data_IF_425781103705
#
_entry.id   IF_425781103705
#
_cell.length_a   1.000
_cell.length_b   1.000
_cell.length_c   1.000
_cell.angle_alpha   90.00
_cell.angle_beta   90.00
_cell.angle_gamma   90.00
#
_symmetry.space_group_name_H-M   'P 1'
#
loop_
_entity.id
_entity.type
_entity.pdbx_description
1 polymer ?
#
# COMPACT_ATOMS: atom_id res chain seq x y z
N UNK A 1 -36.71 -8.23 6.09
CA UNK A 1 -35.79 -9.45 6.44
C UNK A 1 -34.44 -8.62 6.69
N UNK A 2 -33.86 -9.27 7.71
CA UNK A 2 -32.46 -8.74 8.43
C UNK A 2 -31.67 -9.10 6.99
N UNK A 3 -30.36 -8.36 6.31
CA UNK A 3 -29.38 -8.79 6.31
C UNK A 3 -28.20 -9.74 6.92
N UNK A 4 -27.67 -10.51 6.35
CA UNK A 4 -26.55 -11.28 7.27
C UNK A 4 -25.12 -11.38 6.11
N UNK A 5 -23.97 -10.54 6.33
CA UNK A 5 -22.87 -10.93 5.68
C UNK A 5 -22.05 -11.95 5.48
N UNK A 6 -22.38 -13.15 6.22
CA UNK A 6 -21.94 -14.14 6.69
C UNK A 6 -20.62 -14.32 6.92
N UNK A 7 -19.71 -15.42 7.07
CA UNK A 7 -18.55 -15.71 7.70
C UNK A 7 -17.74 -14.51 6.95
N UNK A 8 -16.42 -14.17 7.27
CA UNK A 8 -15.45 -13.15 7.00
C UNK A 8 -14.95 -13.93 5.71
N UNK A 9 -14.64 -12.89 4.31
CA UNK A 9 -13.76 -13.40 3.38
C UNK A 9 -12.26 -13.36 3.78
N UNK A 10 -11.65 -14.98 3.38
CA UNK A 10 -10.68 -15.04 3.78
C UNK A 10 -9.91 -15.87 2.70
N UNK A 11 -9.31 -15.72 1.89
CA UNK A 11 -8.44 -15.62 0.54
C UNK A 11 -7.07 -15.24 0.46
N UNK A 12 -5.99 -15.72 -0.45
CA UNK A 12 -4.84 -15.27 -0.21
C UNK A 12 -4.85 -13.98 -1.48
N UNK A 13 -5.45 -14.41 -2.58
CA UNK A 13 -4.71 -13.75 -3.40
C UNK A 13 -6.28 -11.97 -3.93
N UNK A 14 -5.84 -11.04 -4.46
CA UNK A 14 -6.26 -9.95 -4.87
C UNK A 14 -7.70 -10.54 -5.62
N UNK A 15 -7.55 -11.04 -7.00
CA UNK A 15 -8.58 -11.43 -8.07
C UNK A 15 -10.21 -12.19 -6.49
N UNK A 16 -9.73 -13.27 -5.79
CA UNK A 16 -10.69 -14.31 -5.60
C UNK A 16 -11.15 -13.25 -4.33
N UNK A 17 -10.54 -11.85 -3.75
CA UNK A 17 -11.20 -11.06 -2.97
C UNK A 17 -12.50 -10.06 -3.26
N UNK A 18 -11.74 -9.91 -4.95
CA UNK A 18 -12.49 -8.59 -5.29
C UNK A 18 -13.67 -9.52 -5.96
N UNK A 19 -13.80 -10.61 -6.07
CA UNK A 19 -15.07 -11.65 -6.55
C UNK A 19 -15.97 -11.92 -5.26
N UNK A 20 -15.34 -12.03 -4.30
CA UNK A 20 -16.27 -12.66 -3.51
C UNK A 20 -16.84 -11.04 -2.69
N UNK A 21 -15.98 -10.13 -2.71
CA UNK A 21 -16.59 -8.77 -2.27
C UNK A 21 -18.23 -8.49 -3.34
N UNK A 22 -17.55 -8.70 -4.50
CA UNK A 22 -18.66 -8.28 -6.00
C UNK A 22 -20.02 -9.24 -5.25
N UNK A 23 -19.59 -10.36 -5.18
CA UNK A 23 -21.09 -11.17 -4.90
C UNK A 23 -21.72 -11.11 -4.33
N UNK A 24 -21.06 -10.51 -2.64
CA UNK A 24 -21.77 -10.29 -1.84
C UNK A 24 -22.60 -8.91 -1.96
N UNK A 25 -21.92 -7.96 -2.84
CA UNK A 25 -22.19 -6.52 -2.72
C UNK A 25 -23.47 -6.98 -4.05
N UNK A 26 -23.55 -7.64 -5.16
CA UNK A 26 -24.89 -7.95 -6.00
C UNK A 26 -25.87 -8.36 -5.20
N UNK A 27 -25.79 -9.41 -3.81
CA UNK A 27 -26.87 -10.21 -3.16
C UNK A 27 -27.02 -8.62 -2.29
N UNK A 28 -26.88 -8.36 -1.77
CA UNK A 28 -27.01 -7.10 -1.02
C UNK A 28 -27.73 -6.13 -1.93
N UNK A 29 -27.91 -6.09 -2.80
CA UNK A 29 -28.39 -4.73 -3.84
C UNK A 29 -29.81 -5.30 -4.33
N UNK A 30 -29.35 -6.37 -5.00
CA UNK A 30 -30.81 -7.61 -5.13
C UNK A 30 -31.67 -7.65 -3.46
N UNK A 31 -31.20 -7.47 -2.45
CA UNK A 31 -31.93 -7.21 -1.33
C UNK A 31 -32.94 -5.90 -1.36
N UNK A 32 -31.78 -5.01 -1.33
CA UNK A 32 -32.33 -3.93 -1.13
C UNK A 32 -33.36 -3.12 -2.31
N UNK A 33 -33.10 -3.72 -3.33
CA UNK A 33 -33.60 -3.59 -4.57
C UNK A 33 -33.31 -1.83 -5.49
N UNK A 34 -32.37 -1.50 -5.06
CA UNK A 34 -31.16 -0.82 -5.25
C UNK A 34 -29.95 -0.75 -5.97
N UNK A 35 -29.44 0.27 -6.35
CA UNK A 35 -27.73 0.58 -6.64
C UNK A 35 -27.17 1.07 -5.42
N UNK A 36 -26.36 0.22 -5.15
CA UNK A 36 -25.19 0.49 -3.69
C UNK A 36 -24.14 0.97 -3.88
N UNK A 37 -23.57 1.84 -3.50
CA UNK A 37 -22.28 2.38 -3.82
C UNK A 37 -21.68 1.92 -2.14
N UNK A 38 -20.12 1.14 -2.00
CA UNK A 38 -19.48 0.88 -1.01
C UNK A 38 -18.47 1.85 -0.14
N UNK A 39 -18.23 1.75 1.29
CA UNK A 39 -17.57 2.73 1.73
C UNK A 39 -16.75 1.72 2.33
N UNK A 40 -15.41 1.58 3.18
CA UNK A 40 -14.45 0.57 3.20
C UNK A 40 -14.48 0.88 4.60
N UNK A 41 -14.16 0.23 5.85
CA UNK A 41 -13.45 0.57 7.08
C UNK A 41 -12.76 -0.33 7.36
N UNK A 42 -11.28 -0.06 7.44
CA UNK A 42 -10.15 -0.79 7.71
C UNK A 42 -9.52 -0.43 9.17
N UNK A 43 -9.49 -1.78 9.99
CA UNK A 43 -9.36 -1.72 11.40
C UNK A 43 -8.77 -3.34 12.24
N UNK A 44 -8.64 -3.43 12.67
CA UNK A 44 -8.13 -4.75 13.28
C UNK A 44 -9.00 -6.05 13.23
N UNK A 45 -9.13 -7.52 13.42
CA UNK A 45 -9.78 -8.80 12.75
C UNK A 45 -10.64 -8.15 14.25
N UNK A 46 -10.12 -7.97 15.62
CA UNK A 46 -10.66 -8.04 16.61
C UNK A 46 -12.07 -7.06 16.85
N UNK A 47 -12.03 -5.80 15.99
CA UNK A 47 -12.44 -4.82 15.85
C UNK A 47 -13.81 -4.93 14.74
N UNK A 48 -13.53 -5.77 13.63
CA UNK A 48 -14.23 -6.28 12.63
C UNK A 48 -15.16 -6.98 12.70
N UNK A 49 -14.54 -7.85 13.41
CA UNK A 49 -15.52 -9.08 14.28
C UNK A 49 -16.43 -8.69 15.37
N UNK A 50 -16.04 -7.76 16.04
CA UNK A 50 -17.54 -7.10 16.81
C UNK A 50 -18.17 -6.15 16.25
N UNK A 51 -17.90 -5.24 15.09
CA UNK A 51 -18.69 -4.65 14.46
C UNK A 51 -19.84 -5.02 13.72
N UNK A 52 -19.33 -6.69 13.30
CA UNK A 52 -20.29 -7.60 12.24
C UNK A 52 -21.26 -7.83 13.36
N UNK A 53 -20.57 -8.46 14.65
CA UNK A 53 -21.64 -8.67 15.48
C UNK A 53 -22.44 -7.97 15.85
N UNK A 54 -22.54 -6.82 16.48
CA UNK A 54 -23.00 -5.22 17.20
C UNK A 54 -23.95 -4.86 15.67
N UNK A 55 -23.37 -4.80 14.84
CA UNK A 55 -23.80 -4.13 13.68
C UNK A 55 -23.43 -2.50 14.13
N UNK A 56 -22.69 -2.06 14.90
CA UNK A 56 -22.16 -0.94 15.09
C UNK A 56 -20.38 -0.79 14.59
N UNK A 57 -20.44 0.14 14.15
CA UNK A 57 -18.87 0.90 13.99
C UNK A 57 -18.23 1.70 14.94
N UNK A 58 -19.20 2.14 16.26
CA UNK A 58 -19.18 2.57 17.50
C UNK A 58 -17.93 2.55 18.52
N UNK A 59 -16.95 3.11 18.73
CA UNK A 59 -16.05 3.00 19.85
C UNK A 59 -14.93 1.98 19.13
N UNK A 60 -15.32 1.62 18.50
CA UNK A 60 -14.11 0.57 17.45
C UNK A 60 -13.22 1.28 16.43
N UNK A 61 -11.87 1.25 16.98
CA UNK A 61 -10.80 2.37 15.99
C UNK A 61 -10.48 1.85 14.78
N UNK A 62 -10.82 2.44 13.75
CA UNK A 62 -11.33 2.70 12.22
C UNK A 62 -10.65 3.70 11.05
N UNK A 63 -10.39 3.03 10.12
CA UNK A 63 -10.10 4.08 9.33
C UNK A 63 -11.05 3.79 8.10
N UNK A 64 -11.44 5.26 7.59
CA UNK A 64 -12.61 4.99 6.51
C UNK A 64 -11.90 5.22 5.49
N UNK A 65 -12.43 4.40 4.22
CA UNK A 65 -11.40 4.67 2.84
C UNK A 65 -12.51 4.26 1.59
N UNK A 66 -12.10 4.48 0.38
CA UNK A 66 -13.10 4.30 -0.56
C UNK A 66 -11.94 3.67 -1.25
N UNK A 67 -11.03 2.98 -1.06
CA UNK A 67 -9.73 2.39 -1.34
C UNK A 67 -10.43 0.61 -1.66
N UNK A 68 -10.35 -0.21 -2.83
CA UNK A 68 -10.58 -1.78 -2.45
C UNK A 68 -9.86 -2.77 -1.56
N UNK A 69 -10.69 -3.29 -1.05
CA UNK A 69 -9.87 -4.07 0.26
C UNK A 69 -8.91 -5.19 -0.54
N UNK A 70 -9.05 -5.56 -2.23
CA UNK A 70 -7.95 -5.81 -2.77
C UNK A 70 -7.10 -5.17 -3.08
N UNK A 71 -6.79 -3.47 -2.87
CA UNK A 71 -5.84 -2.53 -3.33
C UNK A 71 -5.79 -2.16 -2.18
N UNK A 72 -5.28 -2.66 -0.61
CA UNK A 72 -5.32 -1.88 0.35
C UNK A 72 -4.82 -0.66 0.73
N UNK A 73 -4.85 0.15 1.16
CA UNK A 73 -3.55 1.72 1.38
C UNK A 73 -2.67 0.86 2.35
N UNK A 74 -1.65 0.99 1.56
CA UNK A 74 -0.40 0.85 2.65
C UNK A 74 0.04 0.75 3.68
N UNK A 75 -0.63 2.37 4.24
CA UNK A 75 -0.64 2.88 5.49
C UNK A 75 -1.36 2.59 6.35
N UNK A 76 -2.85 1.73 6.03
CA UNK A 76 -3.72 0.62 6.71
C UNK A 76 -2.63 -0.62 7.57
N UNK A 77 -1.80 -1.00 6.18
CA UNK A 77 -1.27 -1.96 6.79
C UNK A 77 -0.22 -2.13 7.83
N UNK A 78 0.57 -1.19 7.40
CA UNK A 78 1.56 -0.92 8.22
C UNK A 78 1.55 -0.34 10.03
N UNK A 79 -0.16 -0.04 9.93
CA UNK A 79 -0.31 0.59 11.54
C UNK A 79 -1.52 -0.74 12.00
N UNK A 80 -1.43 -2.09 11.33
CA UNK A 80 -2.40 -3.08 11.96
C UNK A 80 -3.67 -3.46 11.30
N UNK A 81 -4.07 -2.33 10.18
CA UNK A 81 -5.67 -2.23 10.06
C UNK A 81 -5.60 -3.24 9.02
N UNK A 82 -5.97 -4.80 9.09
CA UNK A 82 -5.71 -5.58 7.88
C UNK A 82 -6.78 -6.35 7.32
N UNK A 83 -8.03 -5.86 8.45
CA UNK A 83 -8.99 -6.14 8.03
C UNK A 83 -10.34 -4.90 7.47
N UNK A 84 -11.31 -5.27 6.72
CA UNK A 84 -12.32 -4.73 6.49
C UNK A 84 -13.65 -4.86 6.83
N UNK A 85 -13.64 -3.71 6.97
CA UNK A 85 -15.65 -4.53 6.93
C UNK A 85 -16.31 -3.02 6.04
N UNK A 86 -17.07 -3.60 4.63
CA UNK A 86 -17.81 -2.77 4.11
C UNK A 86 -18.71 -2.74 4.31
N UNK A 87 -19.88 -0.99 4.01
CA UNK A 87 -20.86 -1.11 4.24
C UNK A 87 -21.19 -0.11 2.99
N UNK A 88 -22.80 0.26 3.34
CA UNK A 88 -23.32 1.48 2.35
C UNK A 88 -23.15 2.32 2.27
N UNK A 89 -22.46 3.11 1.31
CA UNK A 89 -22.04 4.64 1.71
C UNK A 89 -22.74 5.97 1.97
N UNK A 90 -23.52 5.48 1.62
CA UNK A 90 -24.98 6.27 2.51
C UNK A 90 -25.67 5.90 3.55
N UNK A 91 -24.89 4.79 4.22
CA UNK A 91 -25.37 4.57 5.58
C UNK A 91 -25.66 5.95 6.78
N UNK A 92 -26.92 6.05 7.57
CA UNK A 92 -27.30 6.74 7.49
C UNK A 92 -26.40 7.14 9.38
N UNK A 93 -26.06 5.96 9.44
CA UNK A 93 -25.39 6.42 11.26
C UNK A 93 -24.32 5.28 11.26
N UNK A 94 -23.49 5.29 11.63
CA UNK A 94 -22.46 4.30 12.54
C UNK A 94 -22.91 3.35 13.84
N UNK A 95 -23.92 3.57 14.23
CA UNK A 95 -24.59 2.77 15.59
C UNK A 95 -25.27 1.83 14.50
N UNK A 96 -26.26 1.57 13.68
CA UNK A 96 -27.12 0.85 13.37
C UNK A 96 -26.85 0.60 11.15
N UNK A 97 -25.37 -0.11 11.40
CA UNK A 97 -25.14 -0.76 9.92
C UNK A 97 -25.67 -1.80 9.87
N UNK A 98 -25.81 -1.82 8.32
CA UNK A 98 -25.94 -3.51 7.52
C UNK A 98 -24.38 -3.57 6.76
N UNK A 99 -23.33 -4.64 7.65
CA UNK A 99 -22.48 -4.90 7.02
C UNK A 99 -22.62 -5.58 5.26
N UNK A 100 -22.00 -5.27 4.33
CA UNK A 100 -22.07 -6.30 3.00
C UNK A 100 -21.46 -7.14 2.70
N UNK A 101 -19.93 -6.56 3.39
CA UNK A 101 -18.73 -7.87 3.01
C UNK A 101 -17.68 -7.47 4.62
N UNK A 102 -17.05 -8.48 5.06
CA UNK A 102 -16.07 -8.33 5.62
C UNK A 102 -14.64 -9.47 5.53
N UNK A 103 -13.70 -9.05 5.95
CA UNK A 103 -12.75 -9.81 5.87
C UNK A 103 -11.32 -9.91 6.02
N UNK A 104 -10.24 -10.46 5.34
CA UNK A 104 -9.10 -9.65 5.47
C UNK A 104 -8.32 -9.13 4.18
N UNK A 105 -7.69 -7.94 4.30
CA UNK A 105 -7.75 -7.13 3.22
C UNK A 105 -6.34 -7.47 2.32
N UNK A 106 -6.36 -7.18 1.65
CA UNK A 106 -4.96 -7.45 0.59
C UNK A 106 -4.62 -6.09 -0.25
N UNK A 107 -3.04 -6.60 0.09
CA UNK A 107 -2.11 -5.52 -0.91
C UNK A 107 -1.43 -6.34 -1.66
N UNK A 108 -1.34 -6.43 -3.18
CA UNK A 108 -0.12 -6.80 -3.77
C UNK A 108 0.78 -5.65 -3.52
N UNK A 109 1.71 -6.27 -3.37
CA UNK A 109 3.56 -5.56 -3.30
C UNK A 109 3.62 -5.36 -4.70
N UNK A 110 3.91 -4.59 -5.06
CA UNK A 110 4.55 -3.66 -6.36
C UNK A 110 5.95 -4.03 -6.28
N UNK A 111 6.26 -5.42 -6.45
CA UNK A 111 7.43 -5.46 -7.18
C UNK A 111 7.87 -4.51 -7.74
N UNK A 112 8.34 -3.56 -7.26
CA UNK A 112 9.85 -2.83 -7.71
C UNK A 112 10.66 -3.36 -8.38
N UNK A 113 10.75 -4.08 -9.62
CA UNK A 113 11.66 -4.32 -10.41
C UNK A 113 13.27 -4.19 -9.75
N UNK A 114 13.73 -5.03 -8.91
CA UNK A 114 15.03 -4.56 -8.95
C UNK A 114 15.71 -4.67 -10.61
N UNK A 115 15.77 -3.59 -10.81
CA UNK A 115 17.03 -3.34 -11.95
C UNK A 115 18.45 -3.71 -11.56
N UNK A 116 17.92 -4.85 -11.13
CA UNK A 116 19.65 -5.60 -11.08
C UNK A 116 20.58 -4.76 -12.11
N UNK A 117 21.63 -4.02 -11.64
CA UNK A 117 22.70 -4.14 -12.47
C UNK A 117 23.59 -5.01 -13.11
N UNK A 118 23.32 -4.96 -14.95
CA UNK A 118 23.71 -5.75 -15.60
C UNK A 118 24.59 -4.44 -16.40
N UNK A 119 26.03 -4.10 -15.27
CA UNK A 119 27.44 -3.81 -16.03
C UNK A 119 28.07 -4.73 -17.16
N UNK A 120 26.99 -4.40 -18.10
CA UNK A 120 27.50 -5.11 -19.52
C UNK A 120 28.93 -4.10 -19.76
N UNK A 121 29.84 -4.92 -19.13
CA UNK A 121 31.63 -4.45 -20.19
C UNK A 121 31.67 -5.02 -21.31
N UNK A 122 31.45 -3.67 -22.28
CA UNK A 122 32.17 -4.10 -23.85
C UNK A 122 33.67 -3.46 -23.88
N UNK A 123 34.51 -4.87 -23.69
CA UNK A 123 35.33 -4.50 -24.03
C UNK A 123 35.63 -4.23 -25.87
N UNK A 124 35.37 -3.12 -26.15
CA UNK A 124 36.12 -2.92 -27.88
C UNK A 124 37.15 -2.43 -27.49
N UNK A 125 38.17 -3.27 -27.80
CA UNK A 125 39.24 -3.31 -28.44
C UNK A 125 39.16 -2.81 -30.00
N UNK A 126 39.21 -1.57 -30.10
CA UNK A 126 39.69 -1.22 -31.38
C UNK A 126 41.03 -0.43 -31.38
N UNK A 127 42.39 -1.08 -32.13
CA UNK A 127 43.54 -0.58 -32.38
C UNK A 127 43.70 0.65 -33.40
N UNK A 128 43.69 2.03 -33.43
CA UNK A 128 44.50 2.76 -34.44
C UNK A 128 45.36 3.86 -34.12
N UNK A 129 46.67 3.45 -34.03
CA UNK A 129 47.80 4.10 -34.38
C UNK A 129 47.51 5.10 -35.35
N UNK A 130 47.92 6.69 -34.83
CA UNK A 130 48.59 7.43 -35.81
C UNK A 130 48.89 8.69 -34.75
N UNK A 131 50.81 8.88 -34.77
CA UNK A 131 50.98 10.01 -33.85
C UNK A 131 50.55 11.51 -34.01
N UNK A 132 50.70 12.46 -33.20
CA UNK A 132 51.46 13.41 -33.44
C UNK A 132 51.46 14.01 -32.40
N UNK A 133 53.35 14.20 -32.22
CA UNK A 133 54.03 15.24 -31.21
C UNK A 133 53.13 16.46 -30.80
N UNK A 134 53.54 16.61 -29.61
CA UNK A 134 54.25 17.72 -29.13
C UNK A 134 54.24 18.06 -27.78
N UNK A 135 55.60 18.09 -26.76
CA UNK A 135 56.09 18.42 -25.45
C UNK A 135 55.59 20.14 -25.42
N UNK A 136 55.21 20.02 -24.32
CA UNK A 136 55.89 21.27 -23.77
C UNK A 136 56.04 20.84 -21.97
N UNK A 137 57.48 21.44 -21.85
CA UNK A 137 57.45 20.89 -20.40
C UNK A 137 56.83 22.28 -19.10
N UNK A 138 57.16 21.82 -18.03
CA UNK A 138 57.00 22.72 -16.67
C UNK A 138 56.05 22.91 -16.05
N UNK A 139 55.84 22.65 -14.54
CA UNK A 139 56.54 22.61 -13.17
C UNK A 139 56.47 24.12 -13.04
N UNK A 140 55.45 23.98 -11.89
CA UNK A 140 55.57 24.70 -10.25
C UNK A 140 54.84 24.17 -9.37
N UNK A 141 54.69 23.65 -8.56
CA UNK A 141 54.94 24.10 -7.22
C UNK A 141 53.55 24.89 -6.59
N UNK A 142 52.96 24.28 -5.61
CA UNK A 142 53.16 24.72 -3.78
C UNK A 142 51.74 25.32 -3.95
N UNK A 143 51.89 25.10 -2.11
CA UNK A 143 50.90 26.05 -1.67
C UNK A 143 49.24 25.51 -1.08
N UNK A 144 49.22 24.55 -0.01
CA UNK A 144 49.21 24.80 1.33
C UNK A 144 47.52 25.16 1.40
N UNK A 145 46.53 24.77 2.88
CA UNK A 145 47.03 24.26 4.18
C UNK A 145 46.21 23.48 4.64
N UNK A 146 46.82 22.79 5.58
CA UNK A 146 45.73 21.76 6.60
C UNK A 146 45.51 23.45 7.30
N UNK A 147 43.97 22.82 8.00
CA UNK A 147 43.45 23.21 9.10
C UNK A 147 42.17 22.87 9.93
N UNK A 148 42.76 21.82 10.44
CA UNK A 148 41.97 21.50 11.67
C UNK A 148 40.69 21.17 12.45
N UNK A 149 39.93 20.04 12.19
CA UNK A 149 39.28 19.62 13.58
C UNK A 149 38.74 20.12 14.14
N UNK A 150 37.62 19.46 14.60
CA UNK A 150 36.77 19.38 16.17
C UNK A 150 35.85 20.68 16.16
N UNK A 151 35.01 20.68 16.83
CA UNK A 151 34.17 19.71 18.11
C UNK A 151 32.85 20.24 18.21
N UNK A 152 31.92 19.87 18.76
CA UNK A 152 30.98 19.79 19.59
C UNK A 152 30.32 21.35 20.56
N UNK A 153 29.78 21.16 21.27
CA UNK A 153 29.14 21.98 22.10
C UNK A 153 28.24 23.33 21.95
N UNK A 154 26.83 22.98 22.22
CA UNK A 154 26.61 22.87 23.55
C UNK A 154 26.00 24.37 24.41
N UNK A 155 25.14 24.86 24.06
CA UNK A 155 24.13 26.03 25.22
C UNK A 155 22.95 26.67 24.50
#
# INVERSE_FOLDING_TARGET
MSWDAGDPVTVDDTASLANAIANRWELYEGHLGQDVDLTYFYMSQADARMCVQTGSLTGTTKVRSTTHPAEAPGWCMDNGYTWFVAIRSDAPDESNIDVVSWGRAIREEDDEDDEDNNEDDEDDEDNNEDNNDDNNEDNSEDNSEDDNDNDDDDE
#
